data_IF_953674360821
#
_entry.id   IF_953674360821
#
_cell.length_a   1.000
_cell.length_b   1.000
_cell.length_c   1.000
_cell.angle_alpha   90.00
_cell.angle_beta   90.00
_cell.angle_gamma   90.00
#
_symmetry.space_group_name_H-M   'P 1'
#
loop_
_entity.id
_entity.type
_entity.pdbx_description
1 polymer ?
#
# COMPACT_ATOMS: atom_id res chain seq x y z
N UNK A 1 -5.89 9.59 7.31
CA UNK A 1 -7.15 10.65 9.07
C UNK A 1 -8.35 9.96 9.23
N UNK A 2 -9.53 10.13 10.27
CA UNK A 2 -9.95 10.21 10.28
C UNK A 2 -11.75 10.43 9.89
N UNK A 3 -12.48 9.49 9.37
CA UNK A 3 -13.20 10.53 8.40
C UNK A 3 -13.01 10.29 6.66
N UNK A 4 -11.87 9.98 6.78
CA UNK A 4 -11.13 10.28 5.30
C UNK A 4 -11.93 9.02 3.91
N UNK A 5 -11.69 9.58 2.82
CA UNK A 5 -12.83 9.01 1.78
C UNK A 5 -11.15 8.36 0.75
N UNK A 6 -11.70 7.45 0.05
CA UNK A 6 -11.03 6.63 -0.84
C UNK A 6 -11.62 7.48 -2.58
N UNK A 7 -10.78 7.89 -2.98
CA UNK A 7 -11.23 8.64 -4.30
C UNK A 7 -10.44 8.08 -5.29
N UNK A 8 -11.62 7.77 -6.82
CA UNK A 8 -10.92 7.32 -7.62
C UNK A 8 -9.85 8.53 -8.43
N UNK A 9 -8.46 7.76 -9.20
CA UNK A 9 -7.49 8.45 -9.45
C UNK A 9 -8.36 9.60 -10.30
N UNK A 10 -9.04 9.57 -11.48
CA UNK A 10 -10.01 10.48 -12.33
C UNK A 10 -10.36 11.72 -11.39
N UNK A 11 -10.95 11.21 -10.42
CA UNK A 11 -11.61 12.30 -9.44
C UNK A 11 -10.73 12.98 -8.57
N UNK A 12 -9.35 12.63 -8.13
CA UNK A 12 -8.45 13.12 -7.17
C UNK A 12 -7.60 14.16 -8.25
N UNK A 13 -7.26 13.41 -9.55
CA UNK A 13 -6.68 14.57 -10.63
C UNK A 13 -7.25 15.40 -10.65
N UNK A 14 -8.57 16.03 -10.61
CA UNK A 14 -9.56 17.00 -11.14
C UNK A 14 -9.17 17.82 -9.61
N UNK A 15 -9.10 17.60 -8.18
CA UNK A 15 -8.59 18.28 -7.50
C UNK A 15 -7.46 18.90 -7.05
N UNK A 16 -6.21 18.17 -7.62
CA UNK A 16 -5.35 19.06 -7.96
C UNK A 16 -4.48 20.00 -8.87
N UNK A 17 -3.96 20.71 -8.50
CA UNK A 17 -2.73 22.01 -9.17
C UNK A 17 -1.51 21.92 -9.57
N UNK A 18 -1.11 21.90 -10.95
CA UNK A 18 0.74 22.09 -11.13
C UNK A 18 0.91 22.83 -9.84
N UNK A 19 2.17 22.33 -9.25
CA UNK A 19 3.17 22.76 -8.35
C UNK A 19 1.99 22.68 -6.84
N UNK A 20 1.29 22.13 -6.87
CA UNK A 20 0.54 21.73 -5.60
C UNK A 20 1.43 21.17 -4.49
N UNK A 21 1.63 21.60 -3.25
CA UNK A 21 1.87 20.82 -2.18
C UNK A 21 1.31 19.58 -1.25
N UNK A 22 1.24 18.73 -1.43
CA UNK A 22 0.30 17.68 -0.86
C UNK A 22 1.08 16.65 0.03
N UNK A 23 0.26 15.81 0.99
CA UNK A 23 1.11 15.02 1.86
C UNK A 23 0.55 13.69 0.70
N UNK A 24 1.71 13.20 0.66
CA UNK A 24 2.04 11.57 0.22
C UNK A 24 2.68 10.57 1.27
N UNK A 25 2.43 9.28 0.96
CA UNK A 25 3.24 8.44 0.99
C UNK A 25 2.96 7.43 -0.32
N UNK A 26 4.82 6.99 -0.56
CA UNK A 26 4.57 6.68 -1.86
C UNK A 26 6.10 5.69 -1.56
N UNK A 27 6.17 4.51 -2.11
CA UNK A 27 7.06 3.88 -2.69
C UNK A 27 7.88 3.80 -3.75
N UNK A 28 8.97 3.41 -4.16
CA UNK A 28 9.91 3.72 -5.61
C UNK A 28 10.94 2.76 -5.64
N UNK A 29 10.81 2.07 -6.76
CA UNK A 29 12.13 0.97 -6.91
C UNK A 29 12.41 1.51 -8.29
N UNK A 30 14.12 1.53 -8.10
CA UNK A 30 14.75 1.98 -9.65
C UNK A 30 15.44 0.93 -9.53
N UNK A 31 15.93 0.36 -10.99
CA UNK A 31 16.74 -0.83 -11.41
C UNK A 31 17.51 -0.12 -13.15
N UNK A 32 18.77 -0.62 -12.79
CA UNK A 32 19.13 -0.57 -14.54
C UNK A 32 19.68 -1.94 -14.73
N UNK A 33 19.50 -2.71 -14.00
CA UNK A 33 19.96 -3.85 -13.99
C UNK A 33 18.89 -5.05 -15.18
N UNK A 34 19.30 -5.12 -16.71
CA UNK A 34 18.73 -5.70 -17.85
C UNK A 34 17.88 -6.81 -16.96
N UNK A 35 16.35 -7.01 -17.29
CA UNK A 35 15.59 -8.57 -17.08
C UNK A 35 14.95 -8.44 -15.67
N UNK A 36 15.59 -7.44 -14.75
CA UNK A 36 15.66 -7.55 -13.02
C UNK A 36 13.79 -7.47 -12.86
N UNK A 37 12.89 -7.64 -12.65
CA UNK A 37 11.97 -7.63 -12.06
C UNK A 37 11.88 -7.01 -10.95
N UNK A 38 11.14 -5.31 -10.79
CA UNK A 38 11.38 -4.49 -9.86
C UNK A 38 9.55 -4.12 -9.36
N UNK A 39 9.21 -4.01 -8.43
CA UNK A 39 8.03 -3.31 -7.78
C UNK A 39 8.10 -2.58 -6.75
N UNK A 40 7.23 -1.43 -6.75
CA UNK A 40 7.01 -0.62 -5.28
C UNK A 40 5.43 -0.51 -5.42
N UNK A 41 5.05 -0.36 -4.25
CA UNK A 41 3.65 -0.72 -3.45
C UNK A 41 3.28 -0.06 -2.45
N UNK A 42 1.85 0.72 -2.36
CA UNK A 42 1.70 0.85 -1.28
C UNK A 42 0.35 0.21 -1.18
N UNK A 43 0.67 -0.04 0.47
CA UNK A 43 -0.88 -0.64 1.25
C UNK A 43 -1.33 0.32 2.20
N UNK A 44 -3.00 0.28 2.56
CA UNK A 44 -3.51 0.63 3.13
C UNK A 44 -4.59 -0.11 4.17
N UNK A 45 -4.79 0.17 5.03
CA UNK A 45 -5.49 -0.19 6.11
C UNK A 45 -6.72 0.92 6.82
N UNK A 46 -7.99 0.32 6.65
CA UNK A 46 -9.11 1.06 7.34
C UNK A 46 -9.97 0.97 8.51
N UNK A 47 -9.62 1.53 9.73
CA UNK A 47 -10.48 0.80 11.28
C UNK A 47 -12.09 0.41 10.97
N UNK A 48 -12.55 -0.01 11.50
CA UNK A 48 -14.38 -0.46 11.11
C UNK A 48 -14.72 1.12 12.30
N UNK A 49 -13.87 1.75 12.96
CA UNK A 49 -14.23 2.56 13.56
C UNK A 49 -14.38 3.92 13.04
N UNK A 50 -14.86 4.96 11.89
CA UNK A 50 -14.48 5.68 11.31
C UNK A 50 -13.68 7.13 12.23
N UNK A 51 -13.55 7.02 13.13
CA UNK A 51 -13.00 8.13 14.40
C UNK A 51 -11.75 7.50 14.56
N UNK A 52 -11.25 6.52 14.32
CA UNK A 52 -9.69 6.08 14.48
C UNK A 52 -9.03 6.34 13.45
N UNK A 53 -7.69 6.60 13.42
CA UNK A 53 -6.80 6.55 12.02
C UNK A 53 -6.41 5.19 11.08
N UNK A 54 -6.44 5.18 10.13
CA UNK A 54 -6.18 4.03 9.23
C UNK A 54 -4.52 3.94 9.15
N UNK A 55 -3.76 3.05 8.82
CA UNK A 55 -2.71 2.87 8.44
C UNK A 55 -2.30 2.67 6.70
N UNK A 56 -0.70 3.43 6.22
CA UNK A 56 -0.28 3.42 5.47
C UNK A 56 0.79 2.56 5.33
N UNK A 57 0.90 1.59 4.54
CA UNK A 57 2.41 1.05 4.48
C UNK A 57 3.13 1.48 2.77
N UNK A 58 4.28 1.22 2.57
CA UNK A 58 5.12 1.18 1.77
C UNK A 58 6.29 -0.03 1.47
N UNK A 59 6.09 -0.63 -0.01
CA UNK A 59 6.90 -1.77 -0.06
C UNK A 59 7.86 -1.46 -1.33
N UNK A 60 8.74 -1.97 -1.30
CA UNK A 60 9.91 -2.03 -2.60
C UNK A 60 9.90 -3.65 -2.86
N UNK A 61 10.26 -4.22 -4.04
CA UNK A 61 10.77 -5.48 -4.28
C UNK A 61 11.61 -5.74 -5.02
N UNK A 62 12.14 -6.43 -5.61
CA UNK A 62 12.97 -7.30 -6.55
C UNK A 62 12.44 -8.91 -6.67
N UNK A 63 12.35 -9.40 -8.64
CA UNK A 63 11.51 -10.36 -8.29
C UNK A 63 10.28 -11.38 -7.68
N UNK A 64 9.98 -10.48 -7.36
CA UNK A 64 8.08 -10.54 -7.05
C UNK A 64 7.34 -9.82 -8.01
N UNK A 65 6.23 -10.90 -8.08
CA UNK A 65 5.41 -10.23 -9.04
C UNK A 65 4.08 -9.34 -7.90
N UNK A 66 4.02 -8.44 -9.06
CA UNK A 66 2.77 -7.15 -8.71
C UNK A 66 1.86 -7.56 -7.46
N UNK A 67 1.52 -8.90 -7.82
CA UNK A 67 0.27 -9.57 -6.82
C UNK A 67 1.18 -9.64 -5.47
N UNK A 68 2.10 -10.21 -5.30
CA UNK A 68 2.85 -10.27 -4.33
C UNK A 68 3.27 -9.57 -3.56
N UNK A 69 3.48 -8.23 -4.04
CA UNK A 69 4.40 -7.48 -3.40
C UNK A 69 2.82 -6.34 -3.03
N UNK A 70 1.83 -6.30 -4.09
CA UNK A 70 1.01 -5.71 -3.50
C UNK A 70 0.25 -5.81 -2.63
N UNK A 71 0.09 -6.98 -1.90
CA UNK A 71 -0.22 -8.21 -0.73
C UNK A 71 0.36 -8.08 0.52
N UNK A 72 1.99 -8.20 0.07
CA UNK A 72 2.75 -7.77 1.47
C UNK A 72 2.48 -6.55 1.78
N UNK A 73 2.25 -5.30 0.76
CA UNK A 73 2.27 -3.94 1.62
C UNK A 73 0.87 -3.86 2.05
N UNK A 74 -0.05 -4.72 1.73
CA UNK A 74 -1.63 -4.55 2.09
C UNK A 74 -1.70 -5.28 3.27
N UNK A 75 -0.70 -6.79 3.48
CA UNK A 75 -0.41 -6.84 5.01
C UNK A 75 0.20 -6.36 6.15
N UNK A 76 0.93 -5.43 5.34
CA UNK A 76 2.02 -4.87 6.56
C UNK A 76 0.93 -3.75 6.76
N UNK A 77 0.36 -2.93 5.93
CA UNK A 77 -0.73 -1.58 6.79
C UNK A 77 -1.53 -2.78 7.49
N UNK A 78 -1.84 -3.41 7.36
CA UNK A 78 -3.22 -4.51 8.26
C UNK A 78 -2.18 -5.11 9.43
N UNK A 79 -1.60 -5.34 9.48
CA UNK A 79 -0.66 -5.76 11.00
C UNK A 79 0.04 -4.69 11.67
N UNK A 80 0.04 -3.46 11.09
CA UNK A 80 0.68 -2.29 11.90
C UNK A 80 -0.58 -1.98 12.34
N UNK A 81 -1.68 -1.84 11.74
CA UNK A 81 -3.12 -1.20 12.20
C UNK A 81 -3.76 -2.36 13.65
N UNK A 82 -3.62 -3.52 13.42
CA UNK A 82 -3.92 -4.48 14.04
C UNK A 82 -3.09 -4.19 15.91
N UNK A 83 -1.70 -3.99 15.18
CA UNK A 83 -0.69 -3.87 16.56
C UNK A 83 -1.26 -2.66 17.38
N UNK A 84 -1.48 -1.36 17.49
CA UNK A 84 -2.06 -0.64 17.41
C UNK A 84 -3.13 -0.49 17.88
N UNK A 85 -4.17 -1.44 17.85
CA UNK A 85 -5.33 -1.74 18.32
C UNK A 85 -5.32 -2.60 19.28
N UNK A 86 -4.06 -3.43 20.10
CA UNK A 86 -4.16 -4.33 20.86
C UNK A 86 -4.23 -5.69 20.42
N UNK A 87 -4.04 -6.06 19.06
CA UNK A 87 -4.41 -7.59 18.81
C UNK A 87 -3.08 -7.61 18.66
N UNK A 88 -2.84 -9.08 18.76
CA UNK A 88 -1.11 -9.70 19.07
C UNK A 88 -1.28 -10.63 17.77
N UNK A 89 -0.69 -10.64 17.04
CA UNK A 89 0.13 -11.13 15.77
C UNK A 89 1.11 -12.22 16.22
N UNK A 90 0.34 -13.38 15.31
CA UNK A 90 1.30 -14.45 15.18
C UNK A 90 2.43 -14.67 14.09
N UNK A 91 3.21 -14.64 13.72
CA UNK A 91 3.92 -14.41 13.04
C UNK A 91 4.12 -15.13 12.61
N UNK A 92 3.75 -16.63 12.54
CA UNK A 92 3.97 -18.19 12.24
C UNK A 92 2.92 -18.31 11.19
N UNK A 93 1.72 -17.44 11.48
CA UNK A 93 0.43 -17.82 10.59
C UNK A 93 0.94 -17.20 8.57
N UNK A 94 0.33 -17.75 8.30
CA UNK A 94 0.01 -18.07 6.24
C UNK A 94 -0.88 -16.56 6.26
N UNK A 95 -0.42 -15.67 5.64
CA UNK A 95 -1.28 -14.94 4.71
C UNK A 95 -2.88 -14.96 4.75
N UNK A 96 -3.11 -16.01 4.02
CA UNK A 96 -4.61 -16.43 3.87
C UNK A 96 -5.61 -16.51 5.33
N UNK A 97 -4.78 -17.30 5.95
CA UNK A 97 -5.03 -16.96 7.88
C UNK A 97 -5.08 -15.84 8.77
N UNK A 98 -4.14 -15.12 8.36
CA UNK A 98 -3.79 -13.77 8.55
C UNK A 98 -4.72 -12.71 8.41
N UNK A 99 -5.61 -12.88 7.03
CA UNK A 99 -6.75 -12.35 6.27
C UNK A 99 -7.81 -12.48 6.78
N UNK A 100 -8.57 -14.38 7.40
CA UNK A 100 -9.05 -14.37 8.11
C UNK A 100 -9.10 -13.66 9.90
N UNK A 101 -8.04 -13.99 10.24
CA UNK A 101 -8.17 -13.03 11.79
C UNK A 101 -8.67 -11.55 11.68
N UNK A 102 -8.46 -10.86 10.45
CA UNK A 102 -8.87 -9.74 10.42
C UNK A 102 -10.10 -9.29 10.43
N UNK A 103 -10.81 -10.02 9.53
CA UNK A 103 -12.28 -10.06 9.09
C UNK A 103 -13.01 -10.51 10.54
N UNK A 104 -12.38 -11.77 11.29
CA UNK A 104 -13.13 -12.54 12.24
C UNK A 104 -13.06 -10.94 13.10
N UNK A 105 -12.15 -10.35 13.88
CA UNK A 105 -11.80 -9.18 14.90
C UNK A 105 -12.50 -8.69 14.57
N UNK A 106 -13.14 -7.66 13.66
CA UNK A 106 -14.50 -6.97 13.16
C UNK A 106 -14.06 -5.75 13.40
N UNK A 107 -12.24 -5.42 14.10
CA UNK A 107 -11.76 -4.27 13.85
C UNK A 107 -11.44 -2.98 13.01
N UNK A 108 -10.91 -3.96 11.56
CA UNK A 108 -10.17 -3.80 10.52
C UNK A 108 -11.74 -3.78 9.43
N UNK A 109 -11.83 -2.76 8.79
CA UNK A 109 -12.89 -2.67 7.63
C UNK A 109 -13.01 -3.54 6.62
N UNK A 110 -11.40 -2.62 6.10
CA UNK A 110 -11.42 -2.86 4.79
C UNK A 110 -9.91 -2.49 4.57
N UNK A 111 -8.94 -3.51 3.65
CA UNK A 111 -7.52 -3.40 3.12
C UNK A 111 -7.92 -3.11 2.09
N UNK A 112 -6.81 -2.48 0.93
CA UNK A 112 -6.60 -2.57 -0.08
C UNK A 112 -5.13 -1.90 -0.65
N UNK A 113 -4.44 -2.24 -1.71
CA UNK A 113 -3.26 -1.97 -2.32
C UNK A 113 -2.96 -1.31 -3.37
N UNK A 114 -2.02 -0.20 -3.86
CA UNK A 114 -1.46 -0.11 -5.06
C UNK A 114 -0.43 -0.60 -5.38
N UNK A 115 -0.21 -1.45 -6.42
CA UNK A 115 1.41 -1.65 -6.61
C UNK A 115 1.44 -1.65 -8.42
N UNK A 116 2.84 -0.96 -8.66
CA UNK A 116 3.18 -1.48 -9.98
C UNK A 116 4.39 -1.63 -10.24
N UNK A 117 5.00 -2.57 -11.32
CA UNK A 117 5.80 -3.73 -11.55
C UNK A 117 6.22 -3.49 -13.10
N UNK A 118 7.64 -3.21 -13.18
CA UNK A 118 7.94 -3.82 -14.50
C UNK A 118 9.38 -4.69 -14.32
N UNK A 119 9.89 -5.07 -15.65
CA UNK A 119 11.16 -5.82 -15.87
C UNK A 119 11.51 -4.80 -16.32
N UNK A 120 13.22 -4.56 -15.81
CA UNK A 120 13.87 -3.63 -16.46
C UNK A 120 14.32 -3.56 -17.68
N UNK A 121 14.14 -2.80 -18.75
CA UNK A 121 14.75 -2.91 -19.80
C UNK A 121 16.48 -2.78 -20.17
N UNK A 122 16.73 -2.70 -21.63
CA UNK A 122 18.30 -2.61 -22.02
C UNK A 122 18.88 -1.15 -22.19
N UNK A 123 17.67 -0.31 -21.87
CA UNK A 123 17.72 0.73 -22.12
C UNK A 123 17.93 2.08 -20.78
N UNK A 124 18.72 1.99 -20.14
CA UNK A 124 19.17 2.41 -18.80
C UNK A 124 18.42 2.65 -17.80
N UNK A 125 17.69 3.35 -16.51
CA UNK A 125 16.76 3.04 -15.69
C UNK A 125 15.46 2.99 -15.55
N UNK A 126 14.61 1.75 -15.58
CA UNK A 126 13.54 1.84 -14.70
C UNK A 126 12.98 2.54 -14.04
N UNK A 127 12.21 3.04 -13.54
CA UNK A 127 11.23 3.20 -12.87
C UNK A 127 10.31 2.79 -12.39
N UNK A 128 9.46 2.36 -11.03
CA UNK A 128 7.82 1.84 -10.80
C UNK A 128 8.03 2.93 -9.61
N UNK A 129 6.73 3.22 -9.29
CA UNK A 129 5.87 4.36 -8.19
C UNK A 129 5.11 3.77 -8.20
N UNK A 130 4.43 3.69 -6.72
CA UNK A 130 3.16 3.91 -6.49
C UNK A 130 3.26 4.48 -5.36
N UNK A 131 1.89 5.19 -4.97
CA UNK A 131 1.62 6.06 -4.09
C UNK A 131 -0.26 6.27 -3.40
N UNK A 132 0.43 6.69 -2.67
CA UNK A 132 -1.08 7.38 -1.62
C UNK A 132 -1.68 8.50 -1.18
N UNK A 133 -2.23 9.77 -1.99
CA UNK A 133 -2.20 11.04 -2.07
C UNK A 133 -3.26 11.64 -1.01
N UNK A 134 -2.88 12.37 -0.07
CA UNK A 134 -3.88 13.36 0.71
C UNK A 134 -4.39 14.58 -0.15
N UNK A 135 -5.79 14.49 -0.69
CA UNK A 135 -6.35 15.67 -1.31
C UNK A 135 -6.68 16.89 -0.06
N UNK A 136 -6.99 18.33 -0.65
CA UNK A 136 -7.32 19.37 0.33
C UNK A 136 -8.46 19.16 0.66
#
# INVERSE_FOLDING_TARGET
PPGCKVVSRTEGLRALAPGQVVFCVFSRCVSNEPHRLIAASVGCAIPADRSAYGYLSEYTSFGKKEKQAGDHAEDLAASMLASTLGIEFDDELVWDAKKEIWKISGKIVRTMNITQSAVVDNKGYTTVVAAAVFLP
#
